data_IF_234007269529
#
_entry.id   IF_234007269529
#
_cell.length_a   1.000
_cell.length_b   1.000
_cell.length_c   1.000
_cell.angle_alpha   90.00
_cell.angle_beta   90.00
_cell.angle_gamma   90.00
#
_symmetry.space_group_name_H-M   'P 1'
#
loop_
_entity.id
_entity.type
_entity.pdbx_description
1 polymer ?
#
# COMPACT_ATOMS: atom_id res chain seq x y z
N UNK A 1 -47.18 9.39 -73.01
CA UNK A 1 -46.44 9.84 -71.87
C UNK A 1 -46.90 9.26 -70.49
N UNK A 2 -46.40 8.61 -70.03
CA UNK A 2 -47.47 7.49 -69.17
C UNK A 2 -48.38 7.70 -68.28
N UNK A 3 -48.69 6.35 -67.73
CA UNK A 3 -49.54 6.27 -66.58
C UNK A 3 -48.76 6.17 -65.13
N UNK A 4 -49.56 6.68 -64.12
CA UNK A 4 -49.37 5.08 -62.71
C UNK A 4 -50.18 5.91 -61.77
N UNK A 5 -51.54 5.69 -61.15
CA UNK A 5 -51.82 4.13 -60.11
C UNK A 5 -51.31 4.75 -59.13
N UNK A 6 -52.53 5.66 -57.77
CA UNK A 6 -52.17 4.82 -56.11
C UNK A 6 -51.73 3.70 -55.75
N UNK A 7 -51.20 3.57 -54.81
CA UNK A 7 -52.01 4.21 -53.80
C UNK A 7 -51.23 3.95 -51.83
N UNK A 8 -52.21 4.10 -50.87
CA UNK A 8 -52.43 3.50 -49.79
C UNK A 8 -50.91 3.81 -48.91
N UNK A 9 -50.80 4.82 -47.74
CA UNK A 9 -49.99 4.68 -46.75
C UNK A 9 -50.07 3.77 -45.70
N UNK A 10 -49.32 3.18 -45.31
CA UNK A 10 -49.36 1.06 -44.16
C UNK A 10 -48.77 2.15 -43.24
N UNK A 11 -49.21 1.55 -42.02
CA UNK A 11 -48.63 2.61 -40.71
C UNK A 11 -47.08 1.80 -40.48
N UNK A 12 -46.31 2.69 -40.71
CA UNK A 12 -44.83 2.49 -40.20
C UNK A 12 -44.81 1.91 -38.28
N UNK A 13 -45.06 0.60 -38.44
CA UNK A 13 -44.65 -0.43 -37.56
C UNK A 13 -43.43 0.38 -36.25
N UNK A 14 -43.35 0.53 -35.23
CA UNK A 14 -42.41 1.32 -34.00
C UNK A 14 -41.42 -0.14 -34.17
N UNK A 15 -39.88 0.16 -34.12
CA UNK A 15 -39.26 -0.95 -33.92
C UNK A 15 -39.09 -1.22 -32.45
N UNK A 16 -39.41 -2.09 -31.93
CA UNK A 16 -39.76 -2.23 -30.35
C UNK A 16 -38.16 -2.72 -30.15
N UNK A 17 -37.93 -1.84 -29.60
CA UNK A 17 -36.39 -1.73 -29.12
C UNK A 17 -36.51 -3.34 -27.83
N UNK A 18 -35.99 -4.40 -28.65
CA UNK A 18 -35.84 -5.50 -27.42
C UNK A 18 -35.08 -5.01 -26.10
N UNK A 19 -35.46 -5.39 -24.82
CA UNK A 19 -34.31 -4.96 -23.97
C UNK A 19 -33.32 -6.33 -23.77
N UNK A 20 -32.00 -6.03 -24.78
CA UNK A 20 -31.17 -7.41 -24.77
C UNK A 20 -30.63 -6.88 -23.09
N UNK A 21 -31.26 -7.63 -22.40
CA UNK A 21 -30.78 -8.13 -20.94
C UNK A 21 -29.19 -9.05 -21.08
N UNK A 22 -28.63 -7.67 -21.53
CA UNK A 22 -26.81 -8.56 -21.25
C UNK A 22 -26.72 -8.23 -20.25
N UNK A 23 -26.54 -9.33 -19.53
CA UNK A 23 -25.50 -9.46 -18.03
C UNK A 23 -24.21 -8.67 -18.58
N UNK A 24 -24.13 -7.64 -18.41
CA UNK A 24 -22.66 -6.70 -18.54
C UNK A 24 -22.04 -6.92 -17.25
N UNK A 25 -21.66 -8.52 -17.36
CA UNK A 25 -20.71 -8.74 -16.09
C UNK A 25 -19.42 -7.33 -16.05
N UNK A 26 -19.06 -6.60 -14.90
CA UNK A 26 -18.37 -5.73 -15.01
C UNK A 26 -16.81 -6.49 -15.16
N UNK A 27 -16.09 -5.61 -16.22
CA UNK A 27 -14.81 -6.31 -16.68
C UNK A 27 -13.83 -5.43 -16.07
N UNK A 28 -13.09 -6.08 -14.99
CA UNK A 28 -11.58 -5.70 -14.11
C UNK A 28 -10.66 -5.77 -14.99
N UNK A 29 -9.80 -5.01 -14.25
CA UNK A 29 -8.47 -5.21 -14.93
C UNK A 29 -7.71 -6.46 -14.45
N UNK A 30 -6.64 -6.09 -15.81
CA UNK A 30 -6.06 -8.20 -15.58
C UNK A 30 -5.51 -7.66 -13.97
N UNK A 31 -4.98 -6.97 -13.59
CA UNK A 31 -4.00 -6.89 -12.35
C UNK A 31 -5.25 -7.38 -10.89
N UNK A 32 -6.34 -6.93 -10.83
CA UNK A 32 -7.37 -7.13 -10.19
C UNK A 32 -8.00 -8.65 -10.17
N UNK A 33 -8.19 -9.21 -11.62
CA UNK A 33 -8.30 -10.75 -11.95
C UNK A 33 -7.05 -11.68 -11.06
N UNK A 34 -5.87 -11.36 -11.68
CA UNK A 34 -4.98 -12.08 -11.19
C UNK A 34 -5.01 -12.51 -9.49
N UNK A 35 -5.08 -10.82 -8.93
CA UNK A 35 -4.90 -10.64 -7.34
C UNK A 35 -6.51 -11.58 -6.98
N UNK A 36 -7.63 -11.73 -7.82
CA UNK A 36 -8.53 -12.34 -7.07
C UNK A 36 -8.37 -13.58 -7.35
N UNK A 37 -7.85 -14.45 -8.20
CA UNK A 37 -6.68 -15.40 -8.21
C UNK A 37 -6.26 -15.95 -7.24
N UNK A 38 -5.57 -15.42 -6.59
CA UNK A 38 -4.90 -15.41 -5.32
C UNK A 38 -5.33 -15.77 -4.28
N UNK A 39 -6.60 -15.52 -3.77
CA UNK A 39 -7.30 -15.33 -2.74
C UNK A 39 -8.08 -16.71 -2.69
N UNK A 40 -7.80 -17.40 -1.57
CA UNK A 40 -7.79 -18.58 -1.29
C UNK A 40 -9.72 -18.70 -1.31
N UNK A 41 -10.24 -17.41 -0.46
CA UNK A 41 -11.72 -17.58 -0.62
C UNK A 41 -12.18 -16.51 -1.56
N UNK A 42 -13.09 -16.54 -2.55
CA UNK A 42 -13.22 -15.95 -3.78
C UNK A 42 -13.96 -14.22 -2.81
N UNK A 43 -13.26 -13.00 -3.32
CA UNK A 43 -13.83 -12.26 -3.08
C UNK A 43 -15.37 -11.84 -3.57
N UNK A 44 -16.23 -11.43 -2.26
CA UNK A 44 -17.69 -10.54 -2.71
C UNK A 44 -17.55 -9.89 -3.94
N UNK A 45 -18.38 -10.02 -4.65
CA UNK A 45 -18.99 -8.97 -5.94
C UNK A 45 -18.86 -7.61 -5.68
N UNK A 46 -19.14 -6.76 -4.01
CA UNK A 46 -18.44 -5.80 -4.13
C UNK A 46 -17.79 -5.59 -3.65
N UNK A 47 -16.93 -6.44 -2.98
CA UNK A 47 -15.47 -6.31 -2.94
C UNK A 47 -14.27 -6.07 -4.34
N UNK A 48 -15.04 -7.06 -5.22
CA UNK A 48 -14.24 -7.25 -6.36
C UNK A 48 -14.47 -5.78 -6.91
N UNK A 49 -15.49 -5.11 -7.10
CA UNK A 49 -15.76 -3.70 -7.46
C UNK A 49 -14.97 -2.61 -6.80
N UNK A 50 -14.12 -2.56 -5.38
CA UNK A 50 -13.31 -1.72 -4.77
C UNK A 50 -11.85 -2.10 -4.82
N UNK A 51 -11.54 -3.40 -4.59
CA UNK A 51 -10.55 -4.00 -5.39
C UNK A 51 -9.45 -3.11 -7.01
N UNK A 52 -10.84 -3.34 -7.97
CA UNK A 52 -10.87 -2.91 -8.81
C UNK A 52 -10.29 -1.52 -9.13
N UNK A 53 -11.77 -0.68 -8.51
CA UNK A 53 -11.38 0.89 -8.64
C UNK A 53 -10.56 1.61 -7.91
N UNK A 54 -10.02 0.93 -6.70
CA UNK A 54 -8.33 0.93 -5.85
C UNK A 54 -7.33 1.05 -7.18
N UNK A 55 -6.82 -0.17 -7.48
CA UNK A 55 -6.00 -0.45 -8.63
C UNK A 55 -6.44 0.82 -9.83
N UNK A 56 -7.25 0.86 -10.38
CA UNK A 56 -7.72 1.91 -11.37
C UNK A 56 -7.17 3.40 -11.10
N UNK A 57 -7.33 3.32 -9.58
CA UNK A 57 -6.98 4.78 -9.08
C UNK A 57 -5.55 5.24 -9.07
N UNK A 58 -4.61 3.92 -8.45
CA UNK A 58 -3.50 3.94 -8.92
C UNK A 58 -2.78 4.31 -9.97
N UNK A 59 -3.28 3.39 -11.25
CA UNK A 59 -2.92 3.33 -12.42
C UNK A 59 -3.36 4.80 -12.79
N UNK A 60 -4.23 5.10 -13.15
CA UNK A 60 -4.28 6.80 -13.27
C UNK A 60 -3.59 7.44 -12.64
N UNK A 61 -3.12 7.71 -11.59
CA UNK A 61 -2.31 8.87 -10.71
C UNK A 61 -0.89 8.09 -11.32
N UNK A 62 -0.24 7.06 -11.88
CA UNK A 62 0.98 6.52 -11.61
C UNK A 62 1.49 5.78 -10.59
N UNK A 63 0.53 6.37 -9.41
CA UNK A 63 1.52 5.25 -8.37
C UNK A 63 1.75 3.98 -8.31
N UNK A 64 0.70 3.09 -9.40
CA UNK A 64 0.93 1.86 -9.78
C UNK A 64 2.06 1.28 -10.27
N UNK A 65 2.37 1.98 -11.41
CA UNK A 65 4.03 1.56 -12.19
C UNK A 65 5.31 1.55 -11.49
N UNK A 66 5.16 2.78 -10.08
CA UNK A 66 6.26 2.67 -9.13
C UNK A 66 6.42 1.93 -7.86
N UNK A 67 5.25 0.82 -7.62
CA UNK A 67 5.16 -0.02 -6.64
C UNK A 67 6.03 -1.20 -6.87
N UNK A 68 6.57 -1.72 -6.06
CA UNK A 68 6.79 -2.78 -6.36
C UNK A 68 6.24 -3.98 -4.98
N UNK A 69 5.79 -3.68 -3.70
CA UNK A 69 4.78 -4.14 -3.05
C UNK A 69 3.79 -3.20 -2.60
N UNK A 70 2.38 -4.03 -2.59
CA UNK A 70 1.16 -3.28 -1.71
C UNK A 70 0.41 -4.28 -0.72
N UNK A 71 0.51 -4.05 0.15
CA UNK A 71 -0.54 -4.99 1.01
C UNK A 71 -1.82 -4.03 1.43
N UNK A 72 -2.60 -4.84 1.58
CA UNK A 72 -4.13 -4.22 1.88
C UNK A 72 -4.63 -5.07 2.80
N UNK A 73 -4.04 -5.30 4.33
CA UNK A 73 -4.68 -6.00 5.02
C UNK A 73 -5.76 -5.86 5.98
N UNK A 74 -6.16 -5.00 6.08
CA UNK A 74 -7.81 -4.53 5.80
C UNK A 74 -8.30 -5.55 5.12
N UNK A 75 -8.52 -6.89 5.46
CA UNK A 75 -9.19 -7.94 4.04
C UNK A 75 -10.29 -8.79 4.90
N UNK A 76 -11.06 -9.50 4.34
CA UNK A 76 -11.98 -10.05 4.41
C UNK A 76 -11.41 -11.49 5.46
N UNK A 77 -9.75 -11.83 5.09
CA UNK A 77 -9.63 -13.23 5.96
C UNK A 77 -8.04 -12.97 5.64
N UNK A 78 -7.39 -13.65 6.84
CA UNK A 78 -6.10 -13.17 7.29
C UNK A 78 -4.94 -13.97 5.51
N UNK A 79 -5.53 -14.75 4.81
CA UNK A 79 -5.17 -15.36 3.73
C UNK A 79 -4.89 -14.19 2.62
N UNK A 80 -6.02 -13.52 2.39
CA UNK A 80 -5.88 -12.04 1.51
C UNK A 80 -5.44 -10.89 1.96
N UNK A 81 -5.33 -10.99 3.22
CA UNK A 81 -4.24 -9.54 3.98
C UNK A 81 -2.76 -9.80 4.08
N UNK A 82 -2.17 -10.86 3.42
CA UNK A 82 -0.68 -10.96 3.04
C UNK A 82 -0.84 -11.21 1.65
N UNK A 83 -1.30 -10.72 0.82
CA UNK A 83 -1.09 -10.75 -0.37
C UNK A 83 -0.56 -9.67 -1.06
N UNK A 84 0.53 -9.70 -2.03
CA UNK A 84 0.74 -8.39 -2.59
C UNK A 84 0.14 -7.94 -3.36
N UNK A 85 -0.42 -6.96 -4.03
CA UNK A 85 -1.75 -6.58 -4.64
C UNK A 85 -1.04 -6.44 -5.85
N UNK A 86 0.56 -5.84 -5.79
CA UNK A 86 0.60 -5.66 -7.02
C UNK A 86 1.61 -6.85 -7.74
N UNK A 87 1.82 -7.83 -7.20
CA UNK A 87 2.31 -8.92 -7.99
C UNK A 87 2.52 -10.32 -6.99
N UNK A 88 2.53 -11.52 -7.62
CA UNK A 88 2.65 -12.77 -6.85
C UNK A 88 4.18 -12.52 -5.65
N UNK A 89 4.56 -12.07 -5.64
CA UNK A 89 5.91 -11.72 -5.04
C UNK A 89 6.16 -10.82 -3.83
N UNK A 90 6.46 -11.38 -3.00
CA UNK A 90 6.71 -10.52 -1.49
C UNK A 90 5.41 -10.61 -0.75
N UNK A 91 4.35 -11.91 -0.85
CA UNK A 91 3.27 -11.96 -0.37
C UNK A 91 4.27 -12.09 1.60
N UNK A 92 3.36 -11.46 2.57
CA UNK A 92 3.72 -11.65 3.84
C UNK A 92 3.62 -13.17 4.66
N UNK A 93 4.53 -13.05 5.42
CA UNK A 93 4.84 -13.83 5.95
C UNK A 93 4.73 -13.50 7.66
N UNK A 94 3.38 -14.14 8.73
CA UNK A 94 2.88 -14.16 9.56
C UNK A 94 4.60 -14.54 10.68
N UNK A 95 4.56 -13.93 11.36
CA UNK A 95 5.93 -14.65 12.51
C UNK A 95 5.47 -14.19 13.95
N UNK A 96 5.41 -15.55 14.75
CA UNK A 96 5.11 -15.58 16.38
C UNK A 96 4.05 -14.95 16.12
N UNK A 97 2.80 -14.91 15.76
CA UNK A 97 1.25 -14.79 15.38
C UNK A 97 0.75 -13.60 15.92
N UNK A 98 1.35 -12.36 15.15
CA UNK A 98 0.37 -11.25 15.03
C UNK A 98 -0.87 -11.64 15.05
N UNK A 99 -1.70 -10.47 15.65
CA UNK A 99 -3.23 -10.82 16.12
C UNK A 99 -4.11 -10.35 14.57
N UNK A 100 -4.47 -11.01 13.51
CA UNK A 100 -5.42 -10.46 12.02
C UNK A 100 -6.81 -10.17 12.88
N UNK A 101 -7.34 -8.95 12.65
CA UNK A 101 -8.69 -9.15 12.63
C UNK A 101 -9.31 -8.41 10.82
N UNK A 102 -10.26 -9.10 11.02
CA UNK A 102 -11.28 -8.93 9.69
C UNK A 102 -12.03 -7.42 9.21
N UNK A 103 -11.10 -6.97 8.24
CA UNK A 103 -11.26 -5.39 7.70
C UNK A 103 -10.52 -4.62 8.38
N UNK A 104 -9.61 -5.39 9.72
CA UNK A 104 -8.89 -4.26 10.69
C UNK A 104 -7.14 -4.34 10.28
N UNK A 105 -6.79 -5.49 9.73
CA UNK A 105 -5.50 -6.21 9.59
C UNK A 105 -4.57 -6.21 11.03
N UNK A 106 -3.21 -6.37 10.65
CA UNK A 106 -2.06 -7.14 11.88
C UNK A 106 -2.37 -6.71 12.73
N UNK A 107 -2.26 -6.51 14.08
CA UNK A 107 -1.95 -6.34 15.06
C UNK A 107 -0.85 -6.89 16.21
N UNK A 108 0.90 -6.66 16.27
CA UNK A 108 2.07 -6.76 16.91
C UNK A 108 1.56 -7.29 18.12
N UNK A 109 2.64 -7.93 19.14
CA UNK A 109 2.71 -8.21 20.46
C UNK A 109 3.07 -7.38 21.15
N UNK A 110 3.79 -6.33 20.45
CA UNK A 110 4.97 -5.42 20.97
C UNK A 110 6.06 -5.99 21.41
N UNK A 111 6.65 -7.46 21.19
CA UNK A 111 7.67 -8.15 21.39
C UNK A 111 8.35 -9.65 20.81
N UNK A 112 7.35 -9.89 20.11
CA UNK A 112 8.41 -10.74 19.39
C UNK A 112 7.41 -11.04 17.81
N UNK A 113 5.83 -10.65 17.26
CA UNK A 113 4.46 -11.05 16.52
C UNK A 113 5.63 -9.66 15.53
N UNK A 114 5.28 -9.99 14.36
CA UNK A 114 5.68 -9.52 13.08
C UNK A 114 5.14 -9.98 11.79
N UNK A 115 5.72 -9.53 10.65
CA UNK A 115 5.25 -9.51 9.30
C UNK A 115 6.44 -9.86 8.26
N UNK A 116 7.08 -10.41 8.24
CA UNK A 116 8.07 -10.27 6.90
C UNK A 116 7.73 -10.31 5.72
N UNK A 117 8.40 -9.71 4.55
CA UNK A 117 7.64 -9.42 3.52
C UNK A 117 8.61 -9.96 2.59
N UNK A 118 10.14 -10.64 2.37
CA UNK A 118 10.88 -11.20 1.93
C UNK A 118 11.75 -10.32 0.84
N UNK A 119 11.10 -8.67 1.16
CA UNK A 119 11.88 -7.75 0.22
C UNK A 119 12.99 -7.47 0.29
N UNK A 120 14.59 -7.68 -0.13
CA UNK A 120 15.54 -7.44 0.09
C UNK A 120 15.85 -5.88 -0.18
N UNK A 121 16.11 -4.71 -0.37
CA UNK A 121 16.13 -3.57 -0.90
C UNK A 121 17.46 -3.40 -1.92
N UNK A 122 18.27 -4.26 -1.55
CA UNK A 122 19.88 -4.68 -2.52
C UNK A 122 19.58 -5.33 -3.39
N UNK A 123 18.92 -6.57 -3.30
CA UNK A 123 18.75 -7.46 -4.20
C UNK A 123 17.29 -7.80 -5.29
N UNK A 124 16.29 -7.06 -5.10
CA UNK A 124 14.95 -6.81 -4.95
C UNK A 124 14.69 -6.62 -7.23
N UNK A 125 15.88 -5.67 -7.39
CA UNK A 125 16.09 -4.98 -8.26
C UNK A 125 14.50 -4.62 -9.17
N UNK A 126 13.72 -3.86 -8.69
CA UNK A 126 12.72 -3.66 -8.85
C UNK A 126 12.61 -1.83 -8.57
N UNK A 127 11.17 -1.34 -8.26
CA UNK A 127 11.26 0.27 -7.86
C UNK A 127 11.97 1.42 -7.32
N UNK A 128 12.44 0.52 -6.03
CA UNK A 128 12.93 0.54 -4.90
C UNK A 128 14.50 1.04 -5.45
N UNK A 129 15.00 2.05 -5.16
CA UNK A 129 16.33 2.51 -5.62
C UNK A 129 16.82 3.54 -4.45
N UNK A 130 17.90 3.34 -4.60
CA UNK A 130 18.95 3.78 -3.74
C UNK A 130 18.56 5.92 -3.22
N UNK A 131 18.22 6.06 -4.63
CA UNK A 131 17.96 7.97 -4.36
C UNK A 131 16.33 7.98 -5.47
N UNK A 132 15.88 7.02 -4.97
CA UNK A 132 14.16 7.01 -5.63
C UNK A 132 14.16 5.92 -4.93
N UNK A 133 12.98 5.78 -3.43
CA UNK A 133 12.61 4.93 -2.82
C UNK A 133 11.43 5.32 -2.09
N UNK A 134 10.48 4.67 -1.33
CA UNK A 134 9.27 4.56 -0.11
C UNK A 134 9.20 3.59 0.12
N UNK A 135 8.97 4.25 1.47
CA UNK A 135 8.19 2.77 2.40
C UNK A 135 7.09 3.52 2.71
N UNK A 136 5.89 2.43 3.18
CA UNK A 136 4.46 3.50 3.37
C UNK A 136 3.66 2.23 4.46
N UNK A 137 3.32 2.95 5.43
CA UNK A 137 2.42 2.00 6.36
C UNK A 137 1.44 2.72 6.45
N UNK A 138 -0.38 2.38 7.13
CA UNK A 138 -1.59 2.81 7.76
C UNK A 138 -1.13 2.19 9.09
N UNK A 139 -1.91 2.97 10.08
CA UNK A 139 -1.82 2.80 10.98
C UNK A 139 -2.78 2.77 11.35
N UNK A 140 -3.95 2.28 12.27
CA UNK A 140 -5.43 2.36 12.74
C UNK A 140 -5.62 2.62 13.96
N UNK A 141 -4.41 2.63 14.80
CA UNK A 141 -4.23 2.99 16.35
C UNK A 141 -3.44 3.55 16.59
N UNK A 142 -3.68 4.49 17.47
CA UNK A 142 -2.02 5.49 18.50
C UNK A 142 -1.79 4.81 19.35
N UNK A 143 -0.73 4.79 19.46
CA UNK A 143 0.35 4.05 20.36
C UNK A 143 1.49 4.76 20.50
N UNK A 144 2.02 4.68 21.96
CA UNK A 144 3.22 5.50 21.97
C UNK A 144 4.62 4.84 22.04
N UNK A 145 5.52 4.54 21.09
CA UNK A 145 5.94 2.82 21.05
C UNK A 145 7.46 3.08 20.55
N UNK A 146 8.81 2.81 20.92
CA UNK A 146 9.57 2.99 20.39
C UNK A 146 10.21 1.76 19.08
N UNK A 147 9.20 1.11 18.60
CA UNK A 147 8.66 0.05 17.80
C UNK A 147 8.56 0.79 16.01
N UNK A 148 9.44 0.00 15.88
CA UNK A 148 9.72 0.48 14.26
C UNK A 148 8.11 0.17 13.01
N UNK A 149 7.51 0.71 12.54
CA UNK A 149 6.44 -0.09 12.03
C UNK A 149 6.85 -0.43 10.66
N UNK A 150 7.91 -0.47 9.80
CA UNK A 150 8.19 -1.08 8.70
C UNK A 150 9.56 -0.75 8.65
N UNK A 151 10.60 -1.79 8.52
CA UNK A 151 12.16 -1.29 8.37
C UNK A 151 12.81 -2.54 8.06
N UNK A 152 14.40 -2.39 7.76
CA UNK A 152 15.32 -3.10 7.87
C UNK A 152 16.68 -1.76 7.97
N UNK A 153 17.91 -2.52 7.97
CA UNK A 153 18.98 -1.91 8.11
C UNK A 153 20.31 -3.34 8.27
N UNK A 154 21.47 -3.05 7.74
CA UNK A 154 22.46 -4.24 7.49
C UNK A 154 22.83 -4.28 8.94
N UNK A 155 23.48 -2.80 9.75
CA UNK A 155 23.63 -2.69 11.00
C UNK A 155 23.24 -1.84 11.82
N UNK A 156 23.52 -1.74 13.23
CA UNK A 156 23.34 -0.75 13.52
C UNK A 156 24.00 0.39 12.90
N UNK A 157 22.99 1.68 12.57
CA UNK A 157 23.85 3.01 12.30
C UNK A 157 24.09 2.83 10.55
N UNK A 158 24.38 1.65 9.99
CA UNK A 158 24.43 1.36 8.76
C UNK A 158 23.18 1.12 7.99
N UNK A 159 23.34 1.75 6.47
CA UNK A 159 22.21 1.44 5.23
C UNK A 159 20.91 1.02 5.78
N UNK A 160 20.10 1.98 6.68
CA UNK A 160 18.86 2.31 7.00
C UNK A 160 17.85 2.49 6.25
N UNK A 161 16.05 1.74 6.22
CA UNK A 161 15.12 1.62 5.44
C UNK A 161 14.13 1.26 6.48
N UNK A 162 13.55 2.38 7.22
CA UNK A 162 12.48 2.32 7.98
C UNK A 162 11.73 3.59 8.41
N UNK A 163 10.72 3.47 9.34
CA UNK A 163 9.77 4.13 9.68
C UNK A 163 9.39 3.96 11.18
N UNK A 164 9.24 4.91 11.72
CA UNK A 164 8.92 4.99 13.46
C UNK A 164 8.16 5.99 13.16
N UNK A 165 6.34 5.63 13.40
CA UNK A 165 5.56 6.68 13.18
C UNK A 165 5.41 7.46 14.64
N UNK A 166 5.52 6.97 15.61
CA UNK A 166 5.32 7.91 16.86
C UNK A 166 5.97 7.23 17.92
N UNK A 167 7.42 7.40 18.37
CA UNK A 167 8.68 7.21 19.44
C UNK A 167 7.96 7.10 20.39
N UNK A 168 9.06 6.78 21.90
CA UNK A 168 8.66 7.05 23.36
C UNK A 168 9.00 8.20 23.36
N UNK A 169 9.17 9.54 22.72
CA UNK A 169 9.61 10.64 23.05
C UNK A 169 8.39 11.78 21.92
N UNK A 170 7.50 11.20 21.60
CA UNK A 170 6.43 11.81 20.39
C UNK A 170 6.90 11.82 19.21
N UNK A 171 7.89 11.43 18.83
CA UNK A 171 8.80 11.89 17.68
C UNK A 171 8.37 10.76 16.54
N UNK A 172 8.35 11.41 15.50
CA UNK A 172 8.29 10.34 13.89
C UNK A 172 9.66 10.58 13.55
N UNK A 173 10.29 9.54 12.53
CA UNK A 173 11.80 9.19 12.49
C UNK A 173 11.51 8.32 11.36
N UNK A 174 11.96 8.89 10.29
CA UNK A 174 12.19 7.84 8.81
C UNK A 174 13.88 7.86 8.34
N UNK A 175 14.00 6.69 7.82
CA UNK A 175 15.39 6.41 7.05
C UNK A 175 15.60 5.62 5.44
N UNK A 176 15.92 6.06 4.59
CA UNK A 176 15.85 5.50 3.21
C UNK A 176 17.19 5.23 2.79
N UNK A 177 17.92 4.32 3.32
CA UNK A 177 19.16 4.09 3.03
C UNK A 177 20.34 5.10 3.54
N UNK A 178 20.32 5.63 4.57
CA UNK A 178 21.23 6.04 5.20
C UNK A 178 21.71 6.14 6.80
N UNK A 179 23.00 6.23 6.44
CA UNK A 179 23.92 5.67 8.16
C UNK A 179 23.77 6.79 9.36
N UNK A 180 22.98 7.87 9.13
CA UNK A 180 23.36 8.97 10.55
C UNK A 180 21.77 8.91 10.98
N UNK A 181 21.80 9.76 11.94
CA UNK A 181 20.02 10.14 12.49
C UNK A 181 19.86 11.23 11.28
N UNK A 182 18.82 10.27 10.84
CA UNK A 182 17.90 11.21 10.08
C UNK A 182 16.97 11.96 10.56
N UNK A 183 15.97 12.71 9.77
CA UNK A 183 15.26 13.19 10.35
C UNK A 183 13.99 13.02 11.43
N UNK A 184 13.61 13.80 12.15
CA UNK A 184 12.70 13.20 12.82
C UNK A 184 11.64 14.89 13.57
N UNK A 185 10.28 14.43 13.65
CA UNK A 185 9.66 15.57 14.19
C UNK A 185 8.80 15.20 14.92
N UNK A 186 8.00 16.58 15.51
CA UNK A 186 6.93 15.99 16.80
C UNK A 186 5.77 15.12 16.41
N UNK A 187 5.43 13.78 17.03
CA UNK A 187 4.08 13.07 16.29
C UNK A 187 3.76 12.39 17.65
N UNK A 188 2.29 13.19 17.87
CA UNK A 188 1.84 12.63 19.33
C UNK A 188 0.33 11.82 18.54
N UNK A 189 0.29 11.30 17.66
CA UNK A 189 -0.44 10.28 16.81
C UNK A 189 -0.18 9.87 15.64
N UNK A 190 0.18 8.48 15.90
CA UNK A 190 0.46 7.00 15.06
C UNK A 190 -0.67 6.68 14.11
N UNK A 191 -1.86 7.35 14.24
CA UNK A 191 -3.12 6.77 13.30
C UNK A 191 -2.67 7.34 12.04
N UNK A 192 -3.46 6.47 11.14
CA UNK A 192 -3.42 7.26 9.67
C UNK A 192 -2.63 6.73 8.89
N UNK A 193 -2.00 7.24 7.30
CA UNK A 193 -1.08 7.21 6.15
C UNK A 193 0.40 7.53 6.45
N UNK A 194 1.21 6.46 6.83
CA UNK A 194 2.03 7.52 5.97
C UNK A 194 3.27 7.00 5.68
N UNK A 195 3.95 8.16 4.50
CA UNK A 195 4.47 7.63 3.40
C UNK A 195 5.89 8.05 4.19
N UNK A 196 7.23 7.65 3.89
CA UNK A 196 8.88 8.09 4.00
C UNK A 196 9.15 7.84 2.44
N UNK A 197 9.60 9.24 1.76
CA UNK A 197 10.13 8.75 0.52
C UNK A 197 11.28 9.42 0.44
N UNK A 198 12.45 9.01 -0.80
CA UNK A 198 13.59 9.53 -1.13
C UNK A 198 13.45 9.89 -2.30
N UNK A 199 13.56 10.55 -2.83
CA UNK A 199 13.67 11.81 -3.94
C UNK A 199 14.99 11.89 -4.32
N UNK A 200 15.96 11.95 -4.05
CA UNK A 200 17.34 11.95 -4.35
C UNK A 200 18.62 11.63 -3.77
N UNK A 201 19.83 12.03 -3.64
CA UNK A 201 20.74 11.97 -3.00
C UNK A 201 20.62 11.91 -1.44
N UNK A 202 20.28 13.53 -1.30
CA UNK A 202 20.09 14.35 0.07
C UNK A 202 18.77 14.88 0.08
N UNK A 203 17.60 13.88 -0.48
CA UNK A 203 16.64 14.70 -0.33
C UNK A 203 15.40 13.34 0.32
N UNK A 204 14.53 13.47 1.38
CA UNK A 204 14.05 12.52 2.16
C UNK A 204 12.72 13.41 2.63
N UNK A 205 11.24 13.24 2.59
CA UNK A 205 10.54 13.76 3.33
C UNK A 205 9.34 12.49 3.73
N UNK A 206 8.65 12.67 5.43
CA UNK A 206 7.81 11.61 5.58
C UNK A 206 6.46 12.43 5.66
N UNK A 207 6.13 12.22 4.89
CA UNK A 207 4.11 12.82 4.55
C UNK A 207 3.21 11.50 5.35
N UNK A 208 2.34 12.48 6.52
CA UNK A 208 1.04 12.28 6.67
C UNK A 208 -0.26 12.10 5.75
N UNK A 209 -0.97 11.41 6.01
CA UNK A 209 -2.27 11.62 5.34
C UNK A 209 -2.48 12.38 4.19
N UNK A 210 -1.08 12.32 3.10
CA UNK A 210 -0.94 13.23 1.97
C UNK A 210 -0.16 14.44 2.04
N UNK A 211 -0.02 14.80 3.49
CA UNK A 211 1.02 15.86 3.53
C UNK A 211 2.09 16.02 4.73
N UNK A 212 3.12 16.85 3.69
CA UNK A 212 5.11 16.40 4.72
C UNK A 212 4.70 17.10 5.65
N UNK A 213 5.00 16.12 6.74
CA UNK A 213 5.41 16.13 8.20
C UNK A 213 6.77 16.72 8.87
N UNK A 214 7.61 16.12 7.86
CA UNK A 214 9.23 16.59 8.14
C UNK A 214 10.27 16.18 7.19
N UNK A 215 11.31 16.92 6.82
CA UNK A 215 12.19 16.69 5.66
C UNK A 215 13.24 16.49 6.37
N UNK A 216 14.47 15.62 5.52
CA UNK A 216 16.10 15.48 5.56
C UNK A 216 16.98 15.85 4.52
N UNK A 217 17.90 16.15 4.96
CA UNK A 217 19.03 16.48 3.56
C UNK A 217 20.51 15.52 3.85
N UNK A 218 20.09 14.29 4.53
CA UNK A 218 20.94 13.32 4.95
C UNK A 218 21.35 12.15 3.60
N UNK A 219 22.48 12.67 3.30
CA UNK A 219 22.90 11.74 2.26
C UNK A 219 22.74 9.77 2.09
N UNK A 220 21.86 9.66 0.98
CA UNK A 220 22.33 7.98 1.21
C UNK A 220 23.44 7.84 1.34
N UNK A 221 23.72 6.75 1.86
CA UNK A 221 24.93 5.64 1.59
C UNK A 221 24.77 4.57 0.52
N UNK A 222 23.97 3.48 0.62
CA UNK A 222 23.72 1.94 0.26
C UNK A 222 22.19 1.32 0.44
N UNK A 223 21.73 0.58 0.03
CA UNK A 223 20.47 -0.05 -0.14
C UNK A 223 20.76 -0.78 1.15
N UNK A 224 20.22 -1.49 2.09
CA UNK A 224 20.20 -2.34 3.20
C UNK A 224 20.29 -3.53 2.13
N UNK A 225 21.16 -4.62 3.01
CA UNK A 225 21.11 -6.13 2.81
C UNK A 225 20.19 -6.60 3.94
N UNK A 226 19.23 -6.07 4.52
CA UNK A 226 18.56 -6.77 5.07
C UNK A 226 17.32 -6.77 4.87
N UNK A 227 16.32 -7.57 4.84
CA UNK A 227 14.66 -7.93 4.32
C UNK A 227 13.85 -7.13 5.37
N UNK A 228 12.94 -6.15 4.28
CA UNK A 228 12.07 -5.24 5.29
C UNK A 228 11.02 -6.09 6.30
N UNK A 229 10.85 -5.57 6.59
CA UNK A 229 9.61 -6.37 8.27
C UNK A 229 8.83 -5.47 7.94
N UNK A 230 7.25 -6.06 8.53
CA UNK A 230 6.47 -4.81 9.11
C UNK A 230 6.17 -5.04 10.65
N UNK A 231 5.66 -4.27 11.73
CA UNK A 231 5.61 -4.90 13.22
C UNK A 231 6.98 -4.64 13.81
N UNK A 232 8.13 -4.61 13.38
CA UNK A 232 9.39 -4.65 13.85
C UNK A 232 10.42 -3.94 12.63
N UNK A 233 11.76 -4.01 13.28
CA UNK A 233 13.28 -3.65 12.78
C UNK A 233 14.16 -5.20 12.50
N UNK A 234 14.73 -5.52 11.16
CA UNK A 234 15.29 -6.43 11.24
C UNK A 234 16.64 -5.87 10.78
N UNK A 235 17.64 -5.80 11.42
CA UNK A 235 19.11 -5.16 12.02
C UNK A 235 20.06 -6.47 11.29
N UNK A 236 20.13 -6.84 10.56
CA UNK A 236 21.40 -7.71 9.67
C UNK A 236 20.50 -8.95 10.20
N UNK A 237 19.42 -9.74 10.18
CA UNK A 237 19.04 -10.90 10.33
C UNK A 237 17.96 -10.91 11.69
N UNK A 238 18.51 -10.01 12.22
CA UNK A 238 17.89 -9.82 14.15
C UNK A 238 17.19 -9.33 14.05
N UNK A 239 15.90 -9.80 14.04
CA UNK A 239 14.52 -8.98 14.73
C UNK A 239 14.72 -8.23 16.00
N UNK A 240 14.36 -7.43 16.31
CA UNK A 240 13.88 -6.32 17.43
C UNK A 240 13.33 -4.73 17.43
N UNK A 241 13.42 -4.13 18.16
CA UNK A 241 12.41 -3.02 18.08
C UNK A 241 10.22 -2.97 17.51
N UNK A 242 9.86 -3.97 17.91
CA UNK A 242 8.59 -4.45 17.89
C UNK A 242 7.39 -3.40 18.54
N UNK A 243 6.48 -3.15 17.79
CA UNK A 243 5.15 -2.77 18.21
C UNK A 243 4.08 -3.03 18.38
N UNK A 244 2.67 -2.79 18.78
CA UNK A 244 1.64 -3.00 19.20
C UNK A 244 0.77 -2.34 17.79
N UNK A 245 0.94 -1.77 17.09
CA UNK A 245 0.11 -0.76 15.84
C UNK A 245 -0.67 -2.07 15.38
N UNK A 246 -1.92 -1.69 15.38
CA UNK A 246 -2.92 -2.40 13.81
C UNK A 246 -2.79 -1.82 12.72
N UNK A 247 -1.88 -2.25 12.10
CA UNK A 247 -1.33 -2.29 10.24
C UNK A 247 -2.82 -2.36 9.67
N UNK A 248 -3.02 -1.54 8.95
CA UNK A 248 -4.13 -2.14 7.72
C UNK A 248 -3.97 -2.08 6.43
N UNK A 249 -2.26 -1.22 5.97
CA UNK A 249 -1.86 -1.46 4.45
C UNK A 249 -0.79 -1.01 4.76
N UNK A 250 0.62 -1.43 4.37
CA UNK A 250 1.36 -1.02 3.39
C UNK A 250 2.00 -1.07 2.06
N UNK A 251 3.26 -0.63 1.95
CA UNK A 251 3.85 -0.27 0.66
C UNK A 251 5.32 0.06 0.35
N UNK A 252 5.88 -0.43 -0.71
CA UNK A 252 7.20 -0.32 -1.12
C UNK A 252 7.59 0.49 -2.38
N UNK A 253 8.45 0.47 -3.02
CA UNK A 253 8.84 1.10 -4.06
C UNK A 253 9.57 2.50 -4.60
N UNK A 254 9.58 2.76 -5.62
CA UNK A 254 10.02 4.26 -5.79
C UNK A 254 9.59 5.31 -5.61
N UNK A 255 10.71 6.57 -5.26
CA UNK A 255 9.94 7.81 -4.79
C UNK A 255 8.40 8.55 -5.57
N UNK A 256 7.66 8.65 -4.74
CA UNK A 256 6.03 9.06 -5.27
C UNK A 256 6.09 10.99 -5.06
N UNK A 257 5.93 11.55 -6.47
CA UNK A 257 5.78 12.38 -5.78
C UNK A 257 4.68 13.00 -4.40
N UNK A 258 4.62 14.38 -4.60
CA UNK A 258 3.07 15.25 -3.98
C UNK A 258 2.06 14.76 -3.93
N UNK A 259 1.65 15.05 -5.19
CA UNK A 259 0.53 14.67 -6.12
C UNK A 259 0.51 12.82 -5.90
N UNK A 260 1.05 11.99 -6.60
CA UNK A 260 0.91 10.40 -6.17
C UNK A 260 0.90 9.98 -4.79
N UNK A 261 1.90 11.13 -3.45
CA UNK A 261 1.46 10.86 -2.39
C UNK A 261 -0.69 10.78 -1.92
N UNK A 262 -0.81 11.86 -2.55
CA UNK A 262 -2.28 12.45 -1.94
C UNK A 262 -2.93 11.74 -2.59
N UNK A 263 -2.79 10.96 -4.05
CA UNK A 263 -3.84 10.09 -4.60
C UNK A 263 -3.51 8.97 -4.49
N UNK A 264 -2.63 8.65 -3.76
CA UNK A 264 -2.64 7.02 -3.09
C UNK A 264 -2.87 7.01 -1.64
N UNK A 265 -3.00 8.22 -1.07
CA UNK A 265 -3.68 8.19 0.40
C UNK A 265 -4.90 8.52 0.35
N UNK A 266 -5.97 8.82 -0.69
CA UNK A 266 -7.44 9.09 -1.07
C UNK A 266 -8.00 7.77 -1.51
N UNK A 267 -6.72 7.01 -2.41
CA UNK A 267 -7.58 5.47 -3.04
C UNK A 267 -7.30 4.57 -1.48
N UNK A 268 -6.53 4.90 -0.79
CA UNK A 268 -6.40 4.37 0.72
C UNK A 268 -7.57 4.24 1.53
N UNK A 269 -7.81 5.71 2.11
CA UNK A 269 -8.83 5.70 2.71
C UNK A 269 -10.05 5.62 2.36
N UNK A 270 -10.44 5.60 0.85
CA UNK A 270 -11.72 5.63 0.17
C UNK A 270 -12.17 3.82 0.04
N UNK A 271 -10.90 2.78 0.04
CA UNK A 271 -11.56 1.71 0.21
C UNK A 271 -11.56 1.46 1.32
N UNK A 272 -10.76 1.38 2.41
CA UNK A 272 -10.50 1.48 3.89
C UNK A 272 -11.59 1.80 4.59
N UNK A 273 -12.27 3.29 4.19
CA UNK A 273 -13.84 3.65 4.21
C UNK A 273 -15.06 2.61 4.10
N UNK A 274 -15.15 2.00 2.80
CA UNK A 274 -16.01 1.27 2.27
C UNK A 274 -16.03 0.01 2.76
N UNK A 275 -14.75 -1.05 3.45
CA UNK A 275 -14.59 -1.92 4.16
C UNK A 275 -14.74 -1.90 5.45
N UNK A 276 -15.30 -0.56 6.28
CA UNK A 276 -15.59 0.02 7.63
C UNK A 276 -14.07 -0.19 8.18
N UNK A 277 -12.89 -0.08 7.97
CA UNK A 277 -11.83 0.07 8.26
C UNK A 277 -10.87 1.24 8.77
N UNK A 278 -11.56 2.28 8.19
CA UNK A 278 -10.40 3.85 8.75
C UNK A 278 -11.16 4.02 9.86
#
# INVERSE_FOLDING_TARGET
MAAVLSPLRSPLRSPLHSPLVGKWGASYTTEAEALFARFTTPPTAARKVLINSFIVSLKSAGVWTKLDALWIMAAADSQAARQNWKVDLYNLTAVSSPTFTTDRGFAGDGSASHLTTGFTPSTAGGQFALNSSHLGVWSRTNAQTAGVAIGARTAAGSHQSLIIIRSASDLEVHRLNQDANGASSASTDSSGDFIARRSGAAATALLRNGTSISTGTVASTALTTAGVVLGALNTGGVIGNFNNYQLAAASIGASLSDAEVTAFYNAKLAYLQAVGAA
#
